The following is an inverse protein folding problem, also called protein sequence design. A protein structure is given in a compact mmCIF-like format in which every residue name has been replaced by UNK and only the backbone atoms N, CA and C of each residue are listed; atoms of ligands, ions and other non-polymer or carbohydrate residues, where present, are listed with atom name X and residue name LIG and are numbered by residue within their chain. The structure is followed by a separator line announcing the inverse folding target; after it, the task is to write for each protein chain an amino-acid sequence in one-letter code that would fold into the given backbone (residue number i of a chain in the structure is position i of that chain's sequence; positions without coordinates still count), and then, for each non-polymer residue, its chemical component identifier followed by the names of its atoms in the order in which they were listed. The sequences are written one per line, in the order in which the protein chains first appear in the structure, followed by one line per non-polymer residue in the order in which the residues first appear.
data_IF_286171859958
#
_entry.id   IF_286171859958
#
_cell.length_a   1.000
_cell.length_b   1.000
_cell.length_c   1.000
_cell.angle_alpha   90.00
_cell.angle_beta   90.00
_cell.angle_gamma   90.00
#
_symmetry.space_group_name_H-M   'P 1'
#
loop_
_entity.id
_entity.type
_entity.pdbx_description
1 polymer ?
#
# COMPACT_ATOMS: atom_id res chain seq x y z
N UNK A 1 17.69 -1.62 -5.70
CA UNK A 1 17.13 -1.41 -7.71
C UNK A 1 16.67 -0.22 -8.01
N UNK A 2 16.73 -0.28 -8.82
CA UNK A 2 16.06 1.05 -9.46
C UNK A 2 15.10 -0.01 -10.22
N UNK A 3 13.90 0.38 -10.37
CA UNK A 3 12.04 -0.06 -10.91
C UNK A 3 11.85 0.84 -11.50
N UNK A 4 11.35 0.47 -12.50
CA UNK A 4 10.57 1.83 -13.31
C UNK A 4 8.90 1.04 -13.05
N UNK A 5 7.81 1.85 -13.04
CA UNK A 5 6.60 1.51 -12.83
C UNK A 5 5.67 1.75 -14.36
N UNK A 6 4.76 1.02 -14.77
CA UNK A 6 3.95 1.01 -15.52
C UNK A 6 3.55 2.28 -16.22
N UNK A 7 3.70 2.76 -17.43
CA UNK A 7 2.78 3.88 -18.00
C UNK A 7 1.80 3.45 -18.13
N UNK A 8 0.58 4.49 -17.77
CA UNK A 8 1.13 5.82 -17.12
C UNK A 8 1.00 6.26 -15.85
N UNK A 9 0.84 5.17 -15.10
CA UNK A 9 1.32 5.17 -13.41
C UNK A 9 2.47 5.57 -13.33
N UNK A 10 3.37 5.27 -13.65
CA UNK A 10 4.90 6.40 -13.91
C UNK A 10 4.74 7.92 -13.38
N UNK A 11 4.08 8.42 -14.62
CA UNK A 11 4.29 9.68 -14.76
C UNK A 11 3.21 10.06 -12.99
N UNK A 12 2.46 9.69 -12.90
CA UNK A 12 1.77 10.04 -11.96
C UNK A 12 2.55 10.23 -10.45
N UNK A 13 2.81 8.44 -10.35
CA UNK A 13 3.94 8.50 -9.01
C UNK A 13 5.07 9.11 -8.72
N UNK A 14 5.74 9.79 -10.34
CA UNK A 14 6.90 10.34 -10.06
C UNK A 14 6.62 11.91 -9.54
N UNK A 15 5.31 12.25 -10.02
CA UNK A 15 4.93 13.61 -10.18
C UNK A 15 4.26 14.22 -8.74
N UNK A 16 3.44 12.81 -8.33
CA UNK A 16 2.36 12.96 -7.26
C UNK A 16 2.96 13.05 -5.37
N UNK A 17 3.65 12.41 -5.52
CA UNK A 17 4.60 11.10 -4.02
C UNK A 17 5.88 11.29 -4.11
N UNK A 18 5.82 10.86 -2.67
CA UNK A 18 7.41 10.05 -2.59
C UNK A 18 7.63 8.63 -2.39
N UNK A 19 6.85 7.98 -3.30
CA UNK A 19 7.00 6.71 -3.30
C UNK A 19 7.97 6.49 -4.75
N UNK A 20 9.17 5.86 -3.97
CA UNK A 20 10.56 6.15 -5.04
C UNK A 20 10.32 4.57 -5.73
N UNK A 21 10.74 4.63 -7.13
CA UNK A 21 10.70 3.75 -8.04
C UNK A 21 12.09 2.47 -7.25
N UNK A 22 12.28 2.19 -6.15
CA UNK A 22 12.91 1.50 -5.18
C UNK A 22 12.52 0.72 -4.62
N UNK A 23 13.27 -0.20 -4.86
CA UNK A 23 13.44 -1.73 -4.16
C UNK A 23 14.75 -2.36 -4.10
N UNK A 24 14.38 -2.79 -2.25
CA UNK A 24 16.18 -3.61 -1.93
C UNK A 24 15.65 -5.14 -1.95
N UNK A 25 16.24 -5.57 -2.88
CA UNK A 25 16.27 -7.54 -2.50
C UNK A 25 17.68 -8.00 -2.10
N UNK A 26 17.27 -8.73 -0.76
CA UNK A 26 18.48 -9.53 -0.10
C UNK A 26 18.54 -10.90 -0.72
N UNK A 27 20.19 -10.64 -0.78
CA UNK A 27 20.04 -12.59 -1.05
C UNK A 27 20.66 -13.23 -0.10
N UNK A 28 20.44 -13.88 0.72
CA UNK A 28 20.92 -14.62 2.19
C UNK A 28 21.29 -16.15 1.54
N UNK A 29 22.51 -16.54 1.72
CA UNK A 29 23.48 -17.72 1.57
C UNK A 29 23.52 -18.10 2.90
N UNK A 30 23.16 -20.01 2.55
CA UNK A 30 23.48 -20.55 4.29
C UNK A 30 24.75 -21.37 3.62
N UNK A 31 25.67 -22.41 4.84
CA UNK A 31 26.45 -22.46 4.84
C UNK A 31 26.33 -23.42 3.90
N UNK A 32 25.73 -24.80 3.88
CA UNK A 32 25.33 -25.48 2.70
C UNK A 32 25.06 -24.76 1.00
N UNK A 33 25.20 -23.42 0.47
CA UNK A 33 25.14 -23.42 -0.23
C UNK A 33 24.24 -22.91 -1.28
N UNK A 34 22.84 -22.93 -0.38
CA UNK A 34 21.28 -22.39 -0.49
C UNK A 34 21.01 -21.65 -0.53
N UNK A 35 20.95 -21.16 -1.76
CA UNK A 35 20.44 -19.41 -1.66
C UNK A 35 18.65 -19.29 -1.57
N UNK A 36 18.19 -18.05 -0.63
CA UNK A 36 16.86 -17.49 -0.10
C UNK A 36 17.25 -16.59 -0.69
N UNK A 37 15.87 -15.93 -1.07
CA UNK A 37 15.83 -13.92 -1.05
C UNK A 37 14.16 -13.40 -0.84
N UNK A 38 14.58 -12.65 -0.47
CA UNK A 38 13.85 -11.56 0.47
C UNK A 38 13.83 -10.45 -0.87
N UNK A 39 12.81 -9.48 -0.59
CA UNK A 39 12.68 -7.99 -0.62
C UNK A 39 12.03 -7.06 0.32
N UNK A 40 12.35 -5.72 -0.10
CA UNK A 40 11.71 -4.74 0.89
C UNK A 40 11.33 -3.61 0.14
N UNK A 41 10.85 -2.41 0.26
CA UNK A 41 10.88 -1.09 -0.05
C UNK A 41 11.21 -0.35 1.05
N UNK A 42 11.81 -0.64 1.93
CA UNK A 42 12.81 -0.31 2.81
C UNK A 42 14.51 -0.61 2.86
N UNK A 43 15.31 -0.40 2.99
CA UNK A 43 16.08 -0.71 2.82
C UNK A 43 16.89 -0.69 4.89
N UNK A 44 17.61 -2.25 5.34
CA UNK A 44 18.02 -2.59 6.47
C UNK A 44 19.37 -3.09 6.15
N UNK A 45 19.94 -2.47 6.97
CA UNK A 45 21.54 -3.54 7.56
C UNK A 45 20.88 -4.69 8.55
N UNK A 46 21.36 -5.18 7.49
CA UNK A 46 21.13 -7.01 8.18
C UNK A 46 22.91 -7.38 8.38
N UNK A 47 23.78 -6.54 8.88
CA UNK A 47 24.84 -7.56 9.36
C UNK A 47 24.73 -8.12 10.83
N UNK A 48 24.00 -7.34 11.39
CA UNK A 48 24.25 -8.14 12.87
C UNK A 48 23.87 -9.43 12.85
N UNK A 49 23.19 -9.92 11.42
CA UNK A 49 22.78 -11.27 11.41
C UNK A 49 23.29 -12.42 10.98
N UNK A 50 24.41 -12.12 10.28
CA UNK A 50 25.19 -12.87 9.72
C UNK A 50 25.65 -13.71 10.57
N UNK A 51 25.77 -15.00 10.58
CA UNK A 51 26.27 -16.28 11.50
C UNK A 51 25.15 -16.41 12.16
N UNK A 52 23.91 -16.40 11.84
CA UNK A 52 22.75 -16.75 12.79
C UNK A 52 22.32 -17.90 12.40
N UNK A 53 21.70 -18.64 12.85
CA UNK A 53 21.13 -19.98 12.61
C UNK A 53 19.81 -19.78 12.14
N UNK A 54 19.47 -19.91 10.45
CA UNK A 54 18.56 -19.51 9.81
C UNK A 54 17.18 -19.63 10.36
N UNK A 55 16.74 -20.62 10.86
CA UNK A 55 16.04 -21.44 11.58
C UNK A 55 14.92 -20.67 12.73
N UNK A 56 16.20 -19.72 13.32
CA UNK A 56 16.11 -19.01 14.93
C UNK A 56 15.39 -16.88 14.07
N UNK A 57 16.11 -17.47 12.75
CA UNK A 57 14.91 -16.45 12.26
C UNK A 57 13.89 -15.69 11.51
N UNK A 58 13.29 -17.45 11.32
CA UNK A 58 12.37 -17.37 10.51
C UNK A 58 10.86 -17.15 11.58
N UNK A 59 10.73 -16.93 13.41
CA UNK A 59 9.90 -16.13 14.16
C UNK A 59 10.68 -15.16 14.91
N UNK A 60 11.96 -14.99 14.44
CA UNK A 60 12.57 -13.93 15.18
C UNK A 60 11.96 -12.35 15.28
N UNK A 61 12.62 -11.93 16.10
CA UNK A 61 12.10 -10.04 15.71
C UNK A 61 13.46 -9.61 14.90
N UNK A 62 12.87 -9.45 13.38
CA UNK A 62 13.96 -9.70 12.29
C UNK A 62 13.17 -8.56 11.40
N UNK A 63 13.94 -7.77 10.46
CA UNK A 63 13.96 -7.63 9.39
C UNK A 63 12.74 -8.48 8.40
N UNK A 64 11.84 -7.94 8.00
CA UNK A 64 10.62 -8.89 7.31
C UNK A 64 11.59 -8.94 6.50
N UNK A 65 11.98 -8.48 5.38
CA UNK A 65 12.90 -9.40 4.37
C UNK A 65 14.10 -10.22 4.46
N UNK A 66 14.40 -10.14 5.74
CA UNK A 66 15.18 -11.13 6.04
C UNK A 66 14.54 -12.24 6.51
N UNK A 67 13.37 -12.51 7.37
CA UNK A 67 12.45 -13.22 7.59
C UNK A 67 12.03 -13.90 6.32
N UNK A 68 11.75 -13.35 5.07
CA UNK A 68 11.29 -14.15 3.86
C UNK A 68 12.83 -14.93 2.98
N UNK A 69 13.56 -14.10 3.19
CA UNK A 69 14.63 -14.79 2.40
C UNK A 69 15.20 -16.16 3.04
N UNK A 70 15.36 -16.08 5.07
CA UNK A 70 14.91 -17.18 5.39
C UNK A 70 14.30 -18.52 5.36
N UNK A 71 12.91 -18.12 5.12
CA UNK A 71 11.85 -18.83 4.79
C UNK A 71 12.34 -19.41 3.37
N UNK A 72 12.48 -18.45 2.03
CA UNK A 72 12.95 -19.26 1.37
C UNK A 72 14.21 -20.18 1.35
N UNK A 73 15.14 -19.77 1.90
CA UNK A 73 16.47 -20.84 2.23
C UNK A 73 15.98 -22.03 3.14
N UNK A 74 15.35 -21.92 3.42
CA UNK A 74 14.64 -23.32 4.69
C UNK A 74 13.92 -24.32 3.90
N UNK A 75 13.29 -23.26 3.30
CA UNK A 75 11.98 -24.22 2.09
C UNK A 75 12.77 -25.39 0.84
N UNK A 76 13.89 -24.91 0.37
CA UNK A 76 14.48 -24.68 -0.71
C UNK A 76 15.71 -25.88 0.01
N UNK A 77 15.77 -25.63 1.65
CA UNK A 77 16.60 -26.47 2.01
C UNK A 77 15.92 -28.17 2.27
N UNK A 78 15.11 -27.63 2.41
CA UNK A 78 13.72 -28.82 2.85
C UNK A 78 13.00 -29.74 1.84
N UNK A 79 13.60 -28.72 0.75
CA UNK A 79 12.71 -29.55 -0.94
C UNK A 79 11.46 -29.12 -0.69
N UNK A 80 10.38 -28.11 0.00
CA UNK A 80 9.12 -27.64 0.71
C UNK A 80 8.90 -26.16 0.31
N UNK A 81 7.73 -26.11 0.32
CA UNK A 81 7.24 -24.65 -0.41
C UNK A 81 6.94 -24.26 1.31
N UNK A 82 7.30 -22.62 1.31
CA UNK A 82 7.52 -21.64 2.27
C UNK A 82 5.96 -21.75 3.15
N UNK A 83 4.81 -22.03 2.85
CA UNK A 83 3.81 -22.84 3.81
C UNK A 83 3.57 -23.64 4.34
N UNK A 84 4.57 -24.71 4.69
CA UNK A 84 5.08 -25.63 4.61
C UNK A 84 5.39 -25.30 6.10
N UNK A 85 6.55 -24.49 6.15
CA UNK A 85 7.04 -24.50 7.06
C UNK A 85 6.63 -23.01 8.46
N UNK A 86 5.20 -22.94 7.95
CA UNK A 86 4.67 -22.11 8.81
C UNK A 86 3.45 -22.28 9.07
N UNK A 87 2.98 -23.58 8.67
CA UNK A 87 1.53 -24.52 9.05
C UNK A 87 0.86 -24.99 7.49
N UNK A 88 -0.60 -25.70 8.71
CA UNK A 88 -1.36 -26.23 7.29
C UNK A 88 -2.22 -25.45 6.22
N UNK A 89 -1.72 -25.73 5.05
CA UNK A 89 -2.01 -24.97 3.81
C UNK A 89 -3.61 -25.23 3.99
N UNK A 90 -4.55 -23.67 3.94
CA UNK A 90 -6.07 -23.65 4.17
C UNK A 90 -6.56 -23.49 2.54
N UNK A 91 -5.87 -22.91 2.22
CA UNK A 91 -6.52 -22.64 0.34
C UNK A 91 -5.13 -22.26 -0.35
N UNK A 92 -5.52 -23.17 -1.76
CA UNK A 92 -4.48 -23.06 -2.50
C UNK A 92 -4.22 -21.71 -3.39
N UNK A 93 -4.98 -20.85 -3.37
CA UNK A 93 -5.02 -19.44 -3.45
C UNK A 93 -5.64 -18.39 -3.00
N UNK A 94 -5.27 -17.14 -2.57
CA UNK A 94 -5.83 -16.21 -1.99
C UNK A 94 -6.21 -14.85 -2.63
N UNK A 95 -7.45 -14.35 -1.72
CA UNK A 95 -8.06 -12.94 -2.65
C UNK A 95 -6.61 -11.82 -2.54
N UNK A 96 -6.50 -11.20 -3.83
CA UNK A 96 -5.28 -10.45 -3.53
C UNK A 96 -5.73 -9.47 -4.89
N UNK A 97 -5.66 -8.05 -4.26
CA UNK A 97 -6.16 -6.99 -4.95
C UNK A 97 -5.41 -6.26 -5.74
N UNK A 98 -5.58 -5.45 -7.00
CA UNK A 98 -4.42 -4.21 -7.10
C UNK A 98 -4.06 -3.31 -6.34
N UNK A 99 -3.22 -2.60 -6.55
CA UNK A 99 -2.62 -1.09 -5.97
C UNK A 99 -2.21 -0.09 -6.46
N UNK A 100 -2.78 1.50 -6.52
CA UNK A 100 -2.22 2.49 -6.15
C UNK A 100 -2.04 3.33 -5.91
N UNK A 101 -1.52 4.27 -5.66
CA UNK A 101 -0.93 6.03 -4.91
C UNK A 101 -2.68 6.24 -5.61
N UNK A 102 -2.97 7.33 -5.51
CA UNK A 102 -3.67 8.20 -5.89
C UNK A 102 -3.54 8.68 -6.92
N UNK A 103 -4.63 8.92 -7.99
CA UNK A 103 -4.41 9.12 -9.55
C UNK A 103 -5.81 9.94 -9.52
N UNK A 104 -5.31 10.98 -10.58
CA UNK A 104 -6.34 11.64 -10.97
C UNK A 104 -7.81 10.60 -12.40
N UNK A 105 -9.12 11.47 -12.08
CA UNK A 105 -10.19 10.15 -12.87
C UNK A 105 -9.59 9.70 -14.36
N UNK A 106 -9.38 10.53 -15.27
CA UNK A 106 -8.82 9.54 -16.30
C UNK A 106 -7.61 8.41 -16.13
N UNK A 107 -6.81 8.58 -15.42
CA UNK A 107 -6.23 7.37 -15.07
C UNK A 107 -6.47 6.33 -14.14
N UNK A 108 -7.44 6.78 -13.37
CA UNK A 108 -8.23 5.98 -12.56
C UNK A 108 -8.66 4.68 -13.32
N UNK A 109 -9.64 5.15 -14.06
CA UNK A 109 -10.42 5.02 -15.38
C UNK A 109 -9.24 3.53 -16.24
N UNK A 110 -8.01 4.24 -16.71
CA UNK A 110 -7.23 3.10 -17.31
C UNK A 110 -6.68 2.12 -16.39
N UNK A 111 -6.40 2.49 -15.15
CA UNK A 111 -5.76 1.26 -14.52
C UNK A 111 -6.69 0.59 -13.65
N UNK A 112 -8.26 1.06 -13.52
CA UNK A 112 -9.18 0.06 -13.77
C UNK A 112 -9.35 -0.94 -14.65
N UNK A 113 -9.46 -0.77 -15.41
CA UNK A 113 -9.51 -1.72 -17.09
C UNK A 113 -8.28 -1.90 -17.00
N UNK A 114 -6.84 -2.08 -16.71
CA UNK A 114 -5.53 -2.92 -16.78
C UNK A 114 -5.75 -3.60 -15.93
N UNK A 115 -5.98 -3.55 -14.13
CA UNK A 115 -6.37 -4.45 -13.14
C UNK A 115 -7.22 -5.30 -13.37
N UNK A 116 -8.11 -4.89 -14.23
CA UNK A 116 -9.22 -6.22 -14.38
C UNK A 116 -9.14 -7.34 -15.49
N UNK A 117 -7.94 -6.94 -16.62
CA UNK A 117 -7.39 -7.29 -17.67
C UNK A 117 -6.85 -8.56 -17.13
N UNK A 118 -5.56 -7.92 -16.38
CA UNK A 118 -4.64 -8.63 -15.09
C UNK A 118 -5.18 -9.85 -14.38
N UNK A 119 -6.80 -9.56 -14.84
CA UNK A 119 -7.70 -10.86 -13.56
C UNK A 119 -7.60 -10.65 -12.10
N UNK A 120 -7.24 -9.15 -11.28
CA UNK A 120 -7.65 -8.48 -10.26
C UNK A 120 -9.55 -8.35 -10.44
N UNK A 121 -10.02 -8.67 -9.26
CA UNK A 121 -11.32 -8.24 -8.94
C UNK A 121 -11.15 -7.37 -7.50
N UNK A 122 -10.59 -6.69 -7.29
CA UNK A 122 -10.35 -5.74 -5.83
C UNK A 122 -9.09 -4.86 -6.50
N UNK A 123 -9.52 -3.32 -6.02
CA UNK A 123 -8.74 -2.36 -6.06
C UNK A 123 -8.82 -1.57 -4.61
N UNK A 124 -7.14 -1.62 -3.75
CA UNK A 124 -6.97 -0.73 -3.12
C UNK A 124 -6.22 0.37 -3.75
N UNK A 125 -7.14 1.81 -3.57
CA UNK A 125 -7.09 2.87 -4.28
C UNK A 125 -6.53 3.84 -2.83
N UNK A 126 -5.54 4.33 -3.12
CA UNK A 126 -5.48 5.79 -2.11
C UNK A 126 -5.78 6.90 -2.12
N UNK A 127 -6.81 7.38 -1.99
CA UNK A 127 -7.84 8.94 -1.95
C UNK A 127 -6.92 9.93 -1.35
N UNK A 128 -6.65 11.10 -1.69
CA UNK A 128 -6.33 12.18 -1.48
C UNK A 128 -6.92 13.84 -1.32
N UNK A 129 -6.90 14.36 -0.44
CA UNK A 129 -7.95 15.74 0.08
C UNK A 129 -7.69 16.55 -1.38
N UNK A 130 -6.51 16.39 -2.21
CA UNK A 130 -6.49 17.38 -3.03
C UNK A 130 -6.99 16.38 -4.77
N UNK A 131 -7.80 15.98 -4.40
CA UNK A 131 -8.65 14.91 -5.19
C UNK A 131 -10.49 14.92 -4.95
N UNK A 132 -11.37 15.45 -6.00
CA UNK A 132 -13.02 14.91 -5.62
C UNK A 132 -12.85 13.73 -5.74
N UNK A 133 -13.23 13.13 -4.48
CA UNK A 133 -13.17 11.63 -4.31
C UNK A 133 -14.52 11.11 -4.79
N UNK A 134 -15.94 11.77 -4.61
CA UNK A 134 -17.20 11.60 -5.55
C UNK A 134 -16.90 11.51 -7.27
N UNK A 135 -16.23 12.39 -7.65
CA UNK A 135 -15.68 12.15 -8.92
C UNK A 135 -14.90 10.83 -9.23
N UNK A 136 -14.24 10.46 -8.49
CA UNK A 136 -13.16 9.24 -8.73
C UNK A 136 -14.06 7.68 -8.61
N UNK A 137 -15.04 8.39 -7.31
CA UNK A 137 -16.35 7.62 -7.65
C UNK A 137 -16.86 7.04 -8.21
N UNK A 138 -17.29 8.15 -9.14
CA UNK A 138 -18.16 8.29 -10.38
C UNK A 138 -17.38 7.80 -11.55
N UNK A 139 -15.92 8.04 -11.80
CA UNK A 139 -15.10 7.46 -12.66
C UNK A 139 -15.17 6.03 -12.55
N UNK A 140 -15.45 5.49 -11.59
CA UNK A 140 -14.82 4.32 -10.90
C UNK A 140 -16.22 3.30 -11.67
N UNK A 141 -17.25 4.03 -11.24
CA UNK A 141 -18.62 3.02 -11.38
C UNK A 141 -18.87 2.93 -12.93
N UNK A 142 -18.52 4.20 -13.29
CA UNK A 142 -18.78 3.68 -15.13
C UNK A 142 -17.07 2.64 -15.49
N UNK A 143 -16.74 2.93 -15.19
CA UNK A 143 -15.31 1.71 -15.42
C UNK A 143 -15.29 0.49 -14.68
N UNK A 144 -15.53 0.37 -13.60
CA UNK A 144 -15.88 -1.02 -13.37
C UNK A 144 -16.03 -2.08 -13.87
N UNK A 145 -15.83 -3.17 -14.07
CA UNK A 145 -16.65 -3.87 -14.79
C UNK A 145 -17.15 -4.70 -13.23
N UNK A 146 -18.77 -5.95 -13.69
CA UNK A 146 -19.34 -6.19 -12.78
C UNK A 146 -18.66 -7.11 -11.77
N UNK A 147 -19.08 -6.74 -10.45
CA UNK A 147 -17.97 -7.41 -9.14
C UNK A 147 -17.05 -7.01 -8.72
N UNK A 148 -16.55 -6.23 -9.39
CA UNK A 148 -15.56 -5.02 -9.62
C UNK A 148 -15.41 -4.19 -7.81
N UNK A 149 -14.58 -4.52 -6.71
CA UNK A 149 -14.72 -3.49 -6.18
C UNK A 149 -13.34 -2.74 -5.62
N UNK A 150 -13.37 -1.54 -5.10
CA UNK A 150 -12.47 -0.51 -4.69
C UNK A 150 -12.55 -0.39 -3.47
N UNK A 151 -11.45 -0.42 -2.56
CA UNK A 151 -11.33 -0.20 -1.06
C UNK A 151 -10.72 1.28 -1.18
N UNK A 152 -11.23 2.23 -0.45
CA UNK A 152 -10.65 3.68 -0.30
C UNK A 152 -9.76 3.49 0.62
N UNK A 153 -8.53 4.08 0.60
CA UNK A 153 -7.43 4.40 1.55
C UNK A 153 -7.53 5.87 1.75
N UNK A 154 -7.88 6.53 3.20
CA UNK A 154 -8.04 7.78 3.03
C UNK A 154 -6.67 7.79 4.00
N UNK A 155 -6.40 7.57 4.62
CA UNK A 155 -5.35 7.72 6.00
C UNK A 155 -5.06 8.53 6.99
N UNK A 156 -6.79 8.75 7.21
CA UNK A 156 -7.07 9.62 8.09
C UNK A 156 -7.33 10.76 7.87
N UNK A 157 -7.29 11.50 6.44
CA UNK A 157 -7.03 12.78 5.63
C UNK A 157 -8.75 13.28 5.99
N UNK A 158 -9.93 12.70 5.96
CA UNK A 158 -11.12 13.10 6.44
C UNK A 158 -11.30 13.79 8.15
N UNK A 159 -10.12 13.41 8.66
CA UNK A 159 -9.79 14.43 9.91
C UNK A 159 -10.79 14.15 11.16
N UNK A 160 -12.17 14.49 11.05
CA UNK A 160 -12.96 13.98 11.95
C UNK A 160 -14.43 12.95 10.99
N UNK A 161 -15.47 12.16 12.16
CA UNK A 161 -16.45 12.06 11.91
C UNK A 161 -17.73 12.94 11.40
N UNK A 162 -17.37 14.51 11.55
CA UNK A 162 -18.50 15.52 10.88
C UNK A 162 -18.29 15.62 8.93
N UNK A 163 -16.64 15.57 9.22
CA UNK A 163 -16.16 15.75 7.94
C UNK A 163 -16.63 14.34 6.82
N UNK A 164 -16.29 13.17 7.76
CA UNK A 164 -16.22 11.96 6.82
C UNK A 164 -17.30 11.44 6.61
N UNK A 165 -18.65 11.73 7.59
CA UNK A 165 -19.74 10.73 7.21
C UNK A 165 -20.36 11.45 5.88
N UNK A 166 -20.83 12.55 5.78
CA UNK A 166 -21.07 13.49 4.31
C UNK A 166 -20.57 12.45 2.68
N UNK A 167 -18.94 12.59 3.13
CA UNK A 167 -18.32 12.21 2.00
C UNK A 167 -18.88 10.79 2.05
N UNK A 168 -18.87 9.78 2.97
CA UNK A 168 -18.75 8.42 3.21
C UNK A 168 -20.17 7.67 3.09
N UNK A 169 -21.22 8.91 3.46
CA UNK A 169 -22.76 8.29 2.82
C UNK A 169 -22.59 8.59 1.44
N UNK A 170 -22.29 9.60 0.59
CA UNK A 170 -22.31 9.81 -0.67
C UNK A 170 -21.12 7.95 -1.66
N UNK A 171 -19.99 7.78 -0.88
CA UNK A 171 -19.43 7.15 -1.43
C UNK A 171 -20.33 5.42 -1.38
N UNK A 172 -20.95 5.63 -0.67
CA UNK A 172 -21.97 3.88 -0.05
C UNK A 172 -23.07 3.66 -1.15
N UNK A 173 -23.05 5.12 -1.69
CA UNK A 173 -24.36 4.82 -3.16
C UNK A 173 -23.69 4.15 -4.57
N UNK A 174 -22.39 4.41 -4.45
CA UNK A 174 -21.59 3.49 -5.33
C UNK A 174 -21.40 2.05 -5.35
N UNK A 175 -21.80 1.35 -5.79
CA UNK A 175 -22.27 -0.46 -6.09
C UNK A 175 -20.23 -0.72 -5.78
N UNK A 176 -19.43 -0.41 -6.67
CA UNK A 176 -17.98 -0.73 -7.19
C UNK A 176 -17.43 -0.28 -5.76
N UNK A 177 -17.75 0.54 -4.77
CA UNK A 177 -16.99 0.55 -3.39
C UNK A 177 -17.08 -0.55 -2.82
N UNK A 178 -16.35 -1.16 -2.49
CA UNK A 178 -16.35 -2.43 -1.22
C UNK A 178 -16.02 -1.88 0.25
N UNK A 179 -15.48 -0.84 0.50
CA UNK A 179 -15.07 -0.99 1.69
C UNK A 179 -13.92 0.54 1.90
N UNK A 180 -14.17 1.11 3.43
CA UNK A 180 -13.22 2.04 3.67
C UNK A 180 -11.68 1.81 4.28
N UNK A 181 -10.81 2.36 4.27
CA UNK A 181 -9.67 2.06 5.01
C UNK A 181 -9.57 3.23 5.96
N UNK A 182 -9.05 3.45 7.07
CA UNK A 182 -8.41 4.67 7.94
C UNK A 182 -9.49 6.04 7.38
N UNK A 183 -10.94 5.84 7.37
CA UNK A 183 -11.10 7.63 7.03
C UNK A 183 -10.55 8.92 8.08
N UNK A 184 -10.80 8.27 9.11
CA UNK A 184 -10.07 9.29 10.04
C UNK A 184 -8.95 9.05 11.12
N UNK A 185 -8.03 9.54 11.69
CA UNK A 185 -7.51 9.80 12.59
C UNK A 185 -7.57 8.09 13.56
N UNK A 186 -6.61 7.34 13.75
CA UNK A 186 -7.29 5.70 14.49
C UNK A 186 -7.50 6.16 15.90
N UNK A 187 -6.87 7.12 16.21
CA UNK A 187 -7.03 7.48 17.87
C UNK A 187 -8.67 7.87 18.11
N UNK A 188 -9.09 8.58 17.57
CA UNK A 188 -10.16 9.46 17.30
C UNK A 188 -12.12 8.13 17.22
N UNK A 189 -11.47 7.34 18.71
CA UNK A 189 -13.04 6.27 19.41
C UNK A 189 -13.65 6.73 19.17
N UNK A 190 -14.24 8.29 19.79
CA UNK A 190 -15.81 8.15 19.42
C UNK A 190 -16.12 8.64 17.91
N UNK A 191 -15.47 9.17 17.33
CA UNK A 191 -15.31 9.36 15.80
C UNK A 191 -16.05 7.91 14.95
N UNK A 192 -14.60 7.24 15.21
CA UNK A 192 -15.18 5.71 14.46
C UNK A 192 -16.34 5.05 15.11
N UNK A 193 -16.71 5.56 16.38
CA UNK A 193 -18.39 5.04 16.70
C UNK A 193 -19.42 5.45 15.86
N UNK A 194 -19.67 6.89 16.05
CA UNK A 194 -20.23 7.68 15.17
C UNK A 194 -20.47 6.94 13.65
N UNK A 195 -19.07 7.44 12.87
CA UNK A 195 -19.51 6.38 11.40
C UNK A 195 -19.65 5.86 11.79
N UNK A 196 -19.76 4.23 12.37
CA UNK A 196 -20.31 3.03 12.31
C UNK A 196 -21.36 3.14 12.79
N UNK A 197 -22.26 3.56 13.38
CA UNK A 197 -23.52 4.13 13.41
C UNK A 197 -24.06 4.25 11.99
N UNK A 198 -23.65 4.89 11.25
CA UNK A 198 -23.96 5.52 10.10
C UNK A 198 -23.72 5.06 8.76
N UNK A 199 -22.75 4.38 8.35
CA UNK A 199 -21.99 4.24 7.30
C UNK A 199 -21.99 2.37 7.68
N UNK A 200 -22.51 1.84 6.75
CA UNK A 200 -23.02 0.63 6.16
C UNK A 200 -21.42 -0.12 5.42
N UNK A 201 -20.95 0.67 5.00
CA UNK A 201 -19.82 -0.07 4.19
C UNK A 201 -18.66 -0.85 5.02
N UNK A 202 -17.99 -1.38 5.17
CA UNK A 202 -16.67 -2.03 6.05
C UNK A 202 -15.68 -1.40 5.99
N UNK A 203 -15.20 -1.09 7.46
CA UNK A 203 -14.13 -0.36 7.65
C UNK A 203 -12.94 -1.21 8.06
N UNK A 204 -11.69 -0.95 7.65
CA UNK A 204 -10.66 -1.40 7.89
C UNK A 204 -9.58 -0.76 8.44
N UNK A 205 -8.67 -0.99 9.72
CA UNK A 205 -8.07 -0.30 10.52
C UNK A 205 -6.44 -0.81 10.15
N UNK A 206 -5.35 -0.44 10.74
CA UNK A 206 -4.09 -0.81 10.99
C UNK A 206 -4.39 -1.48 12.28
N UNK A 207 -3.80 -2.67 12.53
CA UNK A 207 -4.06 -3.26 13.86
C UNK A 207 -3.02 -2.70 14.86
N UNK A 208 -3.51 -2.17 15.92
CA UNK A 208 -2.86 -1.25 16.97
C UNK A 208 -1.92 -0.31 16.75
N UNK A 209 -1.90 0.82 16.04
CA UNK A 209 -1.11 1.57 15.14
C UNK A 209 -1.52 2.71 14.43
N UNK A 210 -0.98 3.64 14.16
CA UNK A 210 -1.68 4.73 13.37
C UNK A 210 -2.32 4.39 12.15
N UNK A 211 -2.54 5.21 10.84
CA UNK A 211 -2.92 5.44 9.75
C UNK A 211 -1.85 6.05 9.11
N UNK A 212 -1.17 7.33 9.21
CA UNK A 212 -1.38 8.64 8.45
C UNK A 212 0.56 7.98 8.61
N UNK A 213 1.37 7.92 7.75
CA UNK A 213 3.03 7.68 7.97
C UNK A 213 3.78 8.57 6.76
N UNK A 214 2.42 9.58 6.53
CA UNK A 214 3.22 10.22 5.54
C UNK A 214 3.24 11.79 6.61
N UNK A 215 2.81 12.01 7.66
CA UNK A 215 2.74 13.39 8.64
C UNK A 215 4.42 13.00 9.71
N UNK A 216 5.53 14.01 9.44
CA UNK A 216 6.06 13.23 10.40
C UNK A 216 6.36 13.45 12.11
N UNK A 217 5.37 14.15 12.27
CA UNK A 217 4.82 14.01 13.67
C UNK A 217 4.62 12.76 14.24
N UNK A 218 4.86 12.13 14.39
CA UNK A 218 4.49 10.57 14.87
C UNK A 218 3.60 10.13 15.93
N UNK A 219 3.65 11.56 16.67
CA UNK A 219 3.18 11.93 18.12
C UNK A 219 1.67 11.74 17.39
N UNK A 220 0.71 12.56 16.14
CA UNK A 220 -0.37 12.82 15.97
C UNK A 220 -0.82 12.05 15.78
N UNK A 221 -0.46 10.89 14.85
CA UNK A 221 -1.61 9.42 14.95
C UNK A 221 -0.78 8.27 15.24
N UNK A 222 -1.04 8.08 16.81
CA UNK A 222 -0.34 7.28 17.38
C UNK A 222 -1.26 5.75 17.18
N UNK A 223 -2.66 5.92 16.87
CA UNK A 223 -3.52 5.19 16.92
C UNK A 223 -4.26 4.50 18.52
N UNK A 224 -4.86 3.53 18.73
CA UNK A 224 -4.86 3.20 19.91
C UNK A 224 -4.48 1.39 19.78
N UNK A 225 -4.57 0.85 20.74
CA UNK A 225 -4.14 -0.65 20.91
C UNK A 225 -5.22 -1.78 20.05
N UNK A 226 -4.50 -2.54 19.42
CA UNK A 226 -5.69 -3.88 19.01
C UNK A 226 -7.03 -4.18 19.83
N UNK A 227 -6.09 -4.67 21.19
CA UNK A 227 -7.50 -4.76 22.00
C UNK A 227 -8.45 -3.66 22.12
N UNK A 228 -8.49 -2.40 21.65
CA UNK A 228 -9.25 -1.24 22.16
C UNK A 228 -9.66 -0.89 20.82
N UNK A 229 -9.45 -1.57 19.94
CA UNK A 229 -10.13 -1.57 18.54
C UNK A 229 -11.47 -2.38 18.38
N UNK A 230 -10.98 -4.06 18.80
CA UNK A 230 -11.36 -4.87 18.88
C UNK A 230 -13.09 -4.93 20.04
N UNK A 231 -12.53 -4.27 21.11
CA UNK A 231 -13.37 -4.18 22.30
C UNK A 231 -14.85 -3.10 21.74
N UNK A 232 -13.91 -2.20 21.49
CA UNK A 232 -14.86 -0.67 21.10
C UNK A 232 -15.67 -1.04 20.17
N UNK A 233 -15.41 -2.33 19.05
CA UNK A 233 -16.12 -2.20 17.78
C UNK A 233 -15.65 -1.09 16.63
N UNK A 234 -14.69 -0.95 16.44
CA UNK A 234 -13.99 0.07 15.94
C UNK A 234 -13.96 0.08 14.00
N UNK A 235 -13.93 -1.09 14.08
CA UNK A 235 -13.74 -1.73 12.75
C UNK A 235 -14.29 -3.19 12.57
N UNK A 236 -14.74 -3.40 11.03
CA UNK A 236 -15.08 -4.86 10.58
C UNK A 236 -13.67 -5.60 10.17
N UNK A 237 -12.15 -5.04 10.14
CA UNK A 237 -11.56 -5.92 9.69
C UNK A 237 -9.86 -4.94 9.79
N UNK A 238 -8.66 -5.50 9.23
CA UNK A 238 -7.35 -5.22 9.76
C UNK A 238 -6.49 -5.39 8.52
N UNK A 239 -5.81 -4.30 8.86
CA UNK A 239 -4.28 -4.14 7.28
C UNK A 239 -3.48 -4.58 8.21
N UNK A 240 -2.34 -5.52 7.92
CA UNK A 240 -1.27 -5.86 8.72
C UNK A 240 -0.46 -5.37 7.71
N UNK A 241 1.00 -4.70 8.20
CA UNK A 241 2.14 -4.58 7.22
C UNK A 241 2.83 -6.04 7.13
N UNK A 242 4.20 -6.08 6.47
CA UNK A 242 5.22 -7.21 6.29
C UNK A 242 5.70 -7.44 7.91
N UNK A 243 5.77 -6.95 8.53
CA UNK A 243 6.79 -7.24 10.02
C UNK A 243 5.82 -7.58 11.12
N UNK A 244 4.30 -7.82 10.88
CA UNK A 244 3.45 -8.12 12.10
C UNK A 244 3.82 -9.39 11.78
N UNK A 245 3.30 -10.05 13.58
CA UNK A 245 3.32 -11.30 14.08
C UNK A 245 1.92 -11.79 13.62
N UNK A 246 1.76 -11.75 12.13
CA UNK A 246 0.50 -12.38 11.47
C UNK A 246 0.31 -13.75 11.69
N UNK A 247 0.30 -14.73 12.54
CA UNK A 247 0.30 -16.07 13.25
C UNK A 247 -0.38 -15.75 14.75
N UNK A 248 -0.39 -14.35 14.99
CA UNK A 248 -0.89 -14.57 16.74
C UNK A 248 -2.01 -13.54 16.40
N UNK A 249 -1.45 -12.93 15.24
CA UNK A 249 -2.93 -11.56 15.08
C UNK A 249 -4.09 -12.37 14.55
N UNK A 250 -3.65 -13.42 13.39
CA UNK A 250 -4.73 -14.74 12.94
C UNK A 250 -5.62 -14.80 14.32
N UNK A 251 -5.29 -15.53 15.07
CA UNK A 251 -5.86 -16.59 16.28
C UNK A 251 -6.43 -15.24 16.67
N UNK A 252 -5.76 -14.10 16.85
CA UNK A 252 -6.63 -13.07 17.90
C UNK A 252 -8.20 -12.31 16.94
N UNK A 253 -8.04 -12.58 15.65
CA UNK A 253 -9.02 -12.12 14.36
C UNK A 253 -9.92 -13.38 14.33
N UNK A 254 -9.61 -14.51 14.52
CA UNK A 254 -9.99 -15.63 14.62
C UNK A 254 -11.68 -15.69 16.13
N UNK A 255 -10.89 -15.83 17.10
CA UNK A 255 -11.27 -15.34 18.39
C UNK A 255 -12.47 -14.17 18.51
N UNK A 256 -11.73 -13.24 17.41
CA UNK A 256 -12.86 -11.82 18.12
C UNK A 256 -13.94 -11.80 16.64
N UNK A 257 -14.15 -12.82 15.82
CA UNK A 257 -14.90 -12.63 14.41
C UNK A 257 -14.35 -11.56 13.53
N UNK A 258 -12.64 -11.24 13.36
CA UNK A 258 -12.46 -9.97 12.56
C UNK A 258 -11.76 -10.70 11.53
N UNK A 259 -11.63 -10.23 10.57
CA UNK A 259 -10.75 -10.26 9.43
C UNK A 259 -10.27 -9.26 9.08
N UNK A 260 -8.41 -9.83 8.10
CA UNK A 260 -7.40 -9.06 7.92
C UNK A 260 -7.15 -9.12 6.17
N UNK A 261 -6.32 -8.38 5.74
CA UNK A 261 -5.18 -8.52 4.95
C UNK A 261 -3.60 -8.17 5.04
N UNK A 262 -2.92 -8.85 4.17
CA UNK A 262 -1.72 -8.30 4.44
C UNK A 262 -1.23 -7.40 3.51
N UNK A 263 -0.48 -6.14 3.83
CA UNK A 263 -0.02 -5.05 2.77
C UNK A 263 1.66 -5.33 2.76
N UNK A 264 2.22 -5.23 1.99
CA UNK A 264 3.42 -5.69 1.69
C UNK A 264 3.81 -5.07 0.29
N UNK A 265 4.38 -3.57 0.27
CA UNK A 265 5.02 -3.73 -1.23
C UNK A 265 6.44 -4.05 -1.30
N UNK A 266 6.42 -4.39 -2.69
CA UNK A 266 7.68 -5.20 -2.99
C UNK A 266 7.43 -5.75 -4.85
N UNK A 267 8.20 -6.71 -5.17
CA UNK A 267 8.04 -7.65 -6.56
C UNK A 267 7.44 -8.83 -6.40
N UNK A 268 7.41 -9.61 -7.73
CA UNK A 268 7.09 -10.63 -6.95
C UNK A 268 7.19 -11.59 -6.41
N UNK A 269 8.17 -11.68 -5.89
CA UNK A 269 9.03 -12.01 -4.48
C UNK A 269 8.10 -11.89 -3.40
N UNK A 270 7.54 -10.61 -3.23
CA UNK A 270 7.07 -10.10 -2.21
C UNK A 270 5.61 -10.93 -2.23
N UNK A 271 4.73 -11.07 -3.56
CA UNK A 271 3.59 -11.30 -3.78
C UNK A 271 3.66 -13.09 -3.27
N UNK A 272 4.59 -13.55 -3.80
CA UNK A 272 5.14 -15.14 -3.05
C UNK A 272 4.76 -15.16 -1.99
N UNK A 273 5.69 -14.55 -1.26
CA UNK A 273 5.56 -14.90 0.46
C UNK A 273 4.20 -14.45 1.24
N UNK A 274 3.81 -12.98 0.57
CA UNK A 274 2.25 -13.02 1.22
C UNK A 274 1.53 -13.79 0.51
N UNK A 275 1.41 -14.60 -0.34
CA UNK A 275 0.25 -15.67 -0.91
C UNK A 275 0.92 -16.89 -0.04
N UNK A 276 2.04 -17.25 0.74
CA UNK A 276 2.36 -18.49 1.20
C UNK A 276 1.56 -18.12 2.46
N UNK A 277 2.13 -16.72 3.24
CA UNK A 277 1.22 -16.16 4.73
C UNK A 277 0.03 -16.86 4.73
N UNK A 278 -0.58 -15.91 4.03
CA UNK A 278 -2.22 -15.65 3.69
C UNK A 278 -2.76 -17.28 3.51
N UNK A 279 -1.72 -18.20 2.64
CA UNK A 279 -2.72 -19.28 2.57
C UNK A 279 -3.09 -20.34 3.51
N UNK A 280 -2.58 -20.12 4.82
CA UNK A 280 -2.23 -20.86 6.11
C UNK A 280 -2.91 -19.86 7.00
N UNK A 281 -3.41 -18.77 7.15
CA UNK A 281 -4.07 -18.04 8.14
C UNK A 281 -5.70 -18.44 7.39
N UNK A 282 -6.59 -17.95 8.83
CA UNK A 282 -7.95 -18.45 8.65
C UNK A 282 -8.41 -16.74 8.37
N UNK A 283 -8.09 -16.22 8.79
CA UNK A 283 -8.73 -14.63 8.75
C UNK A 283 -8.17 -13.66 7.56
N UNK A 284 -7.16 -13.86 6.61
CA UNK A 284 -7.06 -13.32 5.65
C UNK A 284 -8.05 -13.30 4.31
N UNK A 285 -9.15 -13.26 4.61
CA UNK A 285 -10.37 -13.22 3.20
C UNK A 285 -10.52 -11.78 3.07
N UNK A 286 -9.75 -11.03 2.99
CA UNK A 286 -10.11 -9.91 2.15
C UNK A 286 -8.86 -10.10 1.47
N UNK A 287 -8.78 -8.90 0.36
CA UNK A 287 -7.74 -8.83 -0.62
C UNK A 287 -6.33 -8.70 0.18
N UNK A 288 -5.08 -9.49 0.29
CA UNK A 288 -4.07 -9.38 0.54
C UNK A 288 -3.04 -8.12 -0.70
N UNK A 289 -2.00 -7.83 -0.98
CA UNK A 289 -1.63 -6.74 -1.39
C UNK A 289 -0.32 -6.82 -1.59
N UNK A 290 0.45 -6.81 -2.43
CA UNK A 290 2.03 -6.05 -2.92
C UNK A 290 2.78 -5.41 -3.83
N UNK A 291 1.68 -4.57 -4.56
CA UNK A 291 1.87 -3.51 -5.71
C UNK A 291 2.49 -4.04 -6.57
N UNK A 292 3.17 -5.08 -6.98
CA UNK A 292 4.24 -6.47 -7.96
C UNK A 292 3.39 -5.84 -9.49
N UNK A 293 2.59 -5.57 -9.10
CA UNK A 293 2.20 -5.28 -10.82
C UNK A 293 2.12 -3.70 -11.35
N UNK A 294 2.68 -3.05 -10.59
CA UNK A 294 2.96 -1.44 -10.75
C UNK A 294 4.43 -1.83 -12.07
N UNK A 295 5.32 -2.67 -11.38
CA UNK A 295 6.54 -2.37 -12.12
C UNK A 295 6.53 -2.97 -13.67
N UNK A 296 7.45 -2.07 -14.39
CA UNK A 296 7.14 -2.56 -15.92
C UNK A 296 7.95 -3.51 -16.22
N UNK A 297 9.11 -3.92 -15.49
CA UNK A 297 9.39 -5.17 -15.03
C UNK A 297 9.66 -5.77 -14.16
N UNK A 298 9.47 -6.87 -13.49
CA UNK A 298 9.64 -7.04 -12.44
C UNK A 298 10.93 -8.00 -11.97
N UNK A 299 11.31 -9.10 -11.70
CA UNK A 299 12.48 -9.35 -10.78
C UNK A 299 12.94 -10.78 -11.33
N UNK A 300 11.61 -11.50 -11.49
CA UNK A 300 11.21 -12.77 -12.19
C UNK A 300 10.65 -12.60 -13.46
N UNK A 301 11.26 -14.23 -14.29
CA UNK A 301 10.85 -14.17 -15.68
C UNK A 301 9.27 -14.37 -15.85
N UNK A 302 8.81 -14.62 -14.83
CA UNK A 302 6.65 -14.80 -15.46
C UNK A 302 6.81 -13.79 -13.53
N UNK A 303 5.98 -13.17 -13.57
CA UNK A 303 5.54 -12.04 -12.92
C UNK A 303 4.08 -12.98 -12.20
N UNK A 304 4.26 -12.83 -10.76
CA UNK A 304 2.57 -13.52 -10.68
C UNK A 304 1.67 -12.36 -10.64
N UNK A 305 0.37 -13.30 -11.14
CA UNK A 305 -0.71 -13.15 -11.49
C UNK A 305 -1.88 -13.11 -11.06
N UNK A 306 -2.82 -12.81 -10.62
CA UNK A 306 -4.40 -13.08 -9.70
C UNK A 306 -5.07 -14.28 -11.50
N UNK A 307 -6.06 -14.67 -10.96
CA UNK A 307 -6.76 -15.61 -11.91
C UNK A 307 -8.22 -15.08 -11.01
N UNK A 308 -8.98 -14.30 -11.83
CA UNK A 308 -10.42 -14.34 -11.18
C UNK A 308 -10.23 -13.64 -9.95
N UNK A 309 -9.66 -12.96 -9.58
CA UNK A 309 -9.02 -12.12 -8.48
C UNK A 309 -8.29 -13.05 -7.25
N UNK A 310 -8.19 -13.79 -7.24
CA UNK A 310 -7.42 -14.75 -6.70
C UNK A 310 -5.77 -14.98 -7.08
N UNK A 311 -4.90 -14.77 -6.42
CA UNK A 311 -3.66 -14.79 -6.22
C UNK A 311 -3.34 -16.67 -6.39
N UNK A 312 -2.66 -17.88 -6.98
CA UNK A 312 -2.43 -18.78 -6.67
C UNK A 312 -0.82 -18.91 -5.61
N UNK A 313 -1.30 -19.89 -4.47
CA UNK A 313 0.02 -19.67 -3.61
C UNK A 313 1.59 -20.77 -4.87
N UNK A 314 2.07 -20.90 -4.99
CA UNK A 314 3.62 -20.88 -5.59
C UNK A 314 3.38 -22.47 -5.12
N UNK A 315 3.86 -23.37 -5.87
CA UNK A 315 3.48 -24.86 -5.28
C UNK A 315 5.29 -25.71 -4.98
N UNK A 316 6.20 -24.61 -5.95
CA UNK A 316 7.23 -25.07 -5.72
C UNK A 316 8.22 -24.88 -4.50
N UNK A 317 9.72 -25.46 -4.35
CA UNK A 317 10.37 -25.64 -2.50
C UNK A 317 10.76 -23.77 -2.58
N UNK A 318 10.73 -23.13 -1.09
CA UNK A 318 11.19 -21.63 -0.89
C UNK A 318 9.63 -20.99 -1.14
N UNK A 319 9.86 -20.38 -1.90
CA UNK A 319 8.79 -19.14 -2.31
C UNK A 319 8.25 -19.60 -3.93
N UNK A 320 8.81 -20.95 -4.24
CA UNK A 320 8.36 -21.34 -5.71
C UNK A 320 8.79 -20.45 -6.92
N UNK A 321 9.02 -19.46 -6.72
CA UNK A 321 10.11 -18.73 -7.96
C UNK A 321 11.12 -18.58 -7.25
N UNK A 322 12.03 -18.04 -8.58
CA UNK A 322 13.39 -17.35 -8.57
C UNK A 322 13.46 -15.99 -9.09
N UNK A 323 14.41 -15.54 -8.78
CA UNK A 323 14.74 -13.83 -9.51
C UNK A 323 15.46 -14.29 -10.82
N UNK A 324 15.87 -13.41 -11.51
CA UNK A 324 16.65 -13.58 -12.66
C UNK A 324 17.78 -12.32 -12.19
N UNK A 325 18.57 -13.40 -11.87
CA UNK A 325 20.22 -12.82 -11.05
C UNK A 325 20.57 -11.78 -12.04
N UNK A 326 20.91 -11.97 -12.99
CA UNK A 326 21.56 -10.77 -13.98
C UNK A 326 20.85 -9.69 -14.45
N UNK A 327 19.61 -9.65 -14.30
CA UNK A 327 18.14 -8.40 -14.03
C UNK A 327 18.34 -7.75 -12.99
N UNK A 328 19.02 -8.30 -11.27
CA UNK A 328 18.71 -7.57 -10.29
C UNK A 328 19.93 -6.90 -10.65
N UNK A 329 21.32 -7.55 -11.20
CA UNK A 329 22.82 -6.72 -11.48
C UNK A 329 22.56 -5.81 -11.95
N UNK A 330 21.91 -5.71 -13.14
CA UNK A 330 21.57 -4.48 -14.30
C UNK A 330 20.74 -3.77 -13.56
N UNK A 331 19.57 -3.93 -12.67
CA UNK A 331 18.83 -2.97 -12.05
C UNK A 331 19.67 -2.17 -11.05
N UNK A 332 20.13 -3.00 -10.02
CA UNK A 332 21.35 -2.21 -9.07
C UNK A 332 22.54 -1.17 -9.84
N UNK A 333 22.46 -0.81 -11.01
CA UNK A 333 23.89 -0.17 -11.38
C UNK A 333 22.79 1.05 -11.28
N UNK A 334 21.99 1.69 -11.37
CA UNK A 334 21.20 2.39 -11.48
C UNK A 334 20.65 3.17 -10.05
N UNK A 335 20.62 4.66 -9.80
CA UNK A 335 19.99 5.21 -8.87
C UNK A 335 18.91 6.06 -9.59
N UNK A 336 17.95 6.29 -8.91
CA UNK A 336 17.00 6.87 -9.10
C UNK A 336 17.02 8.37 -9.15
N UNK A 337 16.37 8.96 -10.20
CA UNK A 337 16.92 10.54 -10.49
C UNK A 337 16.36 10.88 -9.68
N UNK A 338 16.93 12.60 -8.70
CA UNK A 338 15.95 13.12 -7.71
C UNK A 338 15.15 14.25 -8.27
N UNK A 339 13.78 14.05 -8.64
CA UNK A 339 12.66 15.06 -9.61
C UNK A 339 12.34 15.88 -8.46
N UNK A 340 12.72 17.30 -9.03
CA UNK A 340 11.87 18.52 -8.26
C UNK A 340 10.86 18.70 -8.87
N UNK A 341 9.60 19.14 -7.85
CA UNK A 341 8.57 19.47 -8.56
C UNK A 341 7.57 20.39 -7.98
N UNK A 342 7.22 20.85 -8.56
CA UNK A 342 5.75 21.93 -8.03
C UNK A 342 4.36 21.05 -8.03
N UNK A 343 3.81 21.31 -6.68
CA UNK A 343 2.50 20.34 -7.13
C UNK A 343 1.80 21.77 -6.62
N UNK A 344 0.87 21.61 -7.62
CA UNK A 344 -0.68 23.08 -7.00
C UNK A 344 -1.86 22.75 -7.05
N UNK A 345 -2.22 23.05 -5.64
CA UNK A 345 -3.87 22.23 -5.51
C UNK A 345 -5.08 23.41 -5.96
N UNK A 346 -5.83 23.02 -6.97
CA UNK A 346 -6.44 23.79 -7.37
C UNK A 346 -7.90 23.67 -7.21
N UNK A 347 -8.33 24.86 -6.76
CA UNK A 347 -9.83 25.19 -5.98
C UNK A 347 -10.67 25.65 -7.27
N UNK A 348 -12.22 25.01 -7.27
CA UNK A 348 -13.16 25.71 -7.90
C UNK A 348 -13.30 27.26 -7.99
N UNK A 349 -12.81 27.79 -7.22
CA UNK A 349 -13.02 29.45 -6.93
C UNK A 349 -11.83 30.01 -7.28
N UNK A 350 -11.11 29.28 -8.30
CA UNK A 350 -9.49 30.23 -9.25
C UNK A 350 -8.23 29.58 -7.88
N UNK A 351 -8.92 29.57 -6.62
CA UNK A 351 -7.76 29.79 -5.60
C UNK A 351 -6.60 28.24 -5.66
N UNK A 352 -5.50 28.63 -6.04
CA UNK A 352 -4.35 27.89 -6.08
C UNK A 352 -3.07 27.83 -5.22
N UNK A 353 -2.88 26.65 -4.59
CA UNK A 353 -1.08 26.44 -3.54
C UNK A 353 -0.59 25.93 -4.11
N UNK A 354 0.54 26.17 -4.17
CA UNK A 354 1.74 25.76 -4.71
C UNK A 354 2.48 25.36 -3.55
N UNK A 355 3.23 23.75 -3.37
CA UNK A 355 4.23 23.27 -2.63
C UNK A 355 5.39 22.63 -3.60
N UNK A 356 6.53 23.09 -2.60
CA UNK A 356 7.70 22.20 -3.28
C UNK A 356 8.03 20.94 -2.65
N UNK A 357 7.44 20.98 -1.48
CA UNK A 357 7.21 19.67 -0.39
C UNK A 357 5.93 18.98 -0.50
N UNK A 358 6.11 17.69 -0.58
CA UNK A 358 4.94 16.53 -0.99
C UNK A 358 4.57 17.04 1.04
N UNK A 359 5.49 16.73 1.81
CA UNK A 359 4.93 16.57 3.19
C UNK A 359 4.33 18.05 3.92
N UNK A 360 5.18 19.01 3.17
CA UNK A 360 4.06 20.31 3.45
C UNK A 360 2.76 20.38 2.91
N UNK A 361 2.78 19.56 1.95
CA UNK A 361 0.95 19.39 1.22
C UNK A 361 0.08 18.34 2.03
N UNK A 362 0.41 17.19 2.23
CA UNK A 362 0.17 16.61 3.31
C UNK A 362 -0.60 17.08 4.47
N UNK A 363 0.50 17.65 5.16
CA UNK A 363 0.01 18.59 6.69
C UNK A 363 -0.72 19.83 6.82
N UNK A 364 -0.33 20.42 5.24
CA UNK A 364 -1.51 21.33 5.28
C UNK A 364 -3.14 20.49 4.93
N UNK A 365 -3.28 19.84 4.86
CA UNK A 365 -4.65 19.04 4.96
C UNK A 365 -4.93 18.28 6.02
N UNK A 366 -3.83 17.70 6.51
CA UNK A 366 -4.08 17.09 7.87
C UNK A 366 -4.60 17.87 8.99
N UNK A 367 -3.68 18.93 9.06
CA UNK A 367 -3.98 19.80 10.14
C UNK A 367 -5.16 20.65 10.02
N UNK A 368 -5.89 20.35 8.67
CA UNK A 368 -6.76 21.66 7.96
C UNK A 368 -6.55 22.80 8.15
N UNK A 369 -5.42 23.36 7.61
CA UNK A 369 -5.41 24.62 7.24
C UNK A 369 -5.33 24.52 5.59
N UNK A 370 -6.21 23.67 4.99
CA UNK A 370 -6.37 23.44 3.84
C UNK A 370 -7.73 22.68 3.57
N UNK A 371 -9.05 23.51 2.86
CA UNK A 371 -10.46 22.45 3.55
C UNK A 371 -9.83 21.16 1.97
N UNK A 372 -9.66 19.85 2.06
CA UNK A 372 -9.81 18.78 1.07
C UNK A 372 -11.18 18.05 0.79
N UNK A 373 -11.02 17.19 -0.28
CA UNK A 373 -11.88 16.64 -0.59
C UNK A 373 -13.45 17.44 -1.16
N UNK A 374 -12.89 18.69 -1.63
CA UNK A 374 -14.12 19.24 -2.04
C UNK A 374 -14.40 19.35 -3.38
N UNK A 375 -15.77 19.48 -4.30
CA UNK A 375 -15.97 19.01 -5.61
C UNK A 375 -15.30 19.94 -6.36
N UNK A 376 -14.97 19.10 -7.41
CA UNK A 376 -13.76 19.54 -8.74
C UNK A 376 -12.88 20.26 -7.93
N UNK A 377 -11.64 19.77 -7.01
CA UNK A 377 -10.59 20.28 -6.65
C UNK A 377 -9.63 18.96 -7.46
N UNK A 378 -8.72 19.46 -7.76
CA UNK A 378 -7.59 18.70 -8.48
C UNK A 378 -6.22 18.77 -8.33
N UNK A 379 -5.06 18.48 -8.28
CA UNK A 379 -3.77 18.45 -8.25
C UNK A 379 -3.09 18.62 -9.94
N UNK A 380 -2.62 19.66 -9.97
CA UNK A 380 -1.47 19.88 -10.84
C UNK A 380 -0.28 20.10 -10.63
N UNK A 381 0.49 19.47 -11.50
CA UNK A 381 2.16 18.96 -11.09
C UNK A 381 3.27 19.51 -12.35
N UNK A 382 4.00 20.26 -12.34
CA UNK A 382 5.24 20.68 -12.79
C UNK A 382 6.29 19.75 -12.62
N UNK A 383 6.92 19.53 -13.65
CA UNK A 383 8.34 18.80 -12.82
C UNK A 383 9.37 19.97 -13.29
N UNK A 384 10.68 20.01 -13.29
CA UNK A 384 11.96 20.77 -13.25
C UNK A 384 12.12 20.45 -14.39
N UNK A 385 12.51 21.60 -15.49
CA UNK A 385 12.17 21.99 -16.65
C UNK A 385 13.91 22.36 -17.01
N UNK A 386 14.46 22.36 -16.01
CA UNK A 386 15.71 22.61 -15.93
C UNK A 386 16.10 24.78 -16.55
N UNK A 387 14.55 25.10 -16.13
CA UNK A 387 14.64 27.06 -16.78
C UNK A 387 14.81 28.10 -14.99
N UNK A 388 15.25 28.91 -15.47
CA UNK A 388 15.28 30.26 -14.22
C UNK A 388 14.24 30.32 -13.51
N UNK A 389 12.76 30.51 -14.40
CA UNK A 389 11.41 30.84 -14.08
C UNK A 389 11.40 29.74 -13.45
N UNK A 390 11.66 27.97 -13.41
CA UNK A 390 11.18 26.76 -12.56
C UNK A 390 11.51 27.00 -11.24
N UNK A 391 13.16 27.65 -11.25
CA UNK A 391 13.89 27.33 -10.22
C UNK A 391 13.59 28.62 -8.85
N UNK A 392 13.24 29.82 -9.78
CA UNK A 392 12.81 30.86 -8.60
C UNK A 392 11.14 30.43 -8.23
N UNK A 393 10.43 30.00 -9.22
CA UNK A 393 8.94 29.73 -8.30
C UNK A 393 9.08 28.36 -6.89
N UNK A 394 10.11 27.40 -7.85
CA UNK A 394 10.44 26.05 -6.71
C UNK A 394 10.82 26.85 -5.10
N UNK A 395 11.99 27.86 -5.63
CA UNK A 395 12.16 28.50 -3.88
C UNK A 395 11.31 29.16 -3.08
N UNK A 396 10.66 29.89 -4.10
CA UNK A 396 8.87 30.63 -3.47
C UNK A 396 8.08 30.18 -3.00
N UNK A 397 8.28 28.54 -3.10
CA UNK A 397 7.18 27.55 -2.50
C UNK A 397 7.91 26.51 -1.26
N UNK A 398 9.45 27.11 -1.25
CA UNK A 398 9.81 26.12 -0.47
C UNK A 398 9.64 26.60 1.45
N UNK A 399 9.73 25.85 1.90
CA UNK A 399 9.31 26.47 3.65
C UNK A 399 8.00 27.13 3.53
N UNK A 400 7.14 27.57 2.62
CA UNK A 400 6.24 27.98 2.87
C UNK A 400 5.20 28.20 1.34
N UNK A 401 3.79 27.74 0.93
CA UNK A 401 3.43 27.31 -0.22
C UNK A 401 2.61 28.81 -1.06
N UNK A 402 2.89 28.75 -2.06
CA UNK A 402 2.34 30.20 -2.70
C UNK A 402 0.83 30.47 -3.10
N UNK A 403 0.35 30.83 -2.81
CA UNK A 403 -0.90 30.98 -2.96
C UNK A 403 -1.37 32.26 -4.32
N UNK A 404 -2.06 31.81 -4.92
CA UNK A 404 -2.66 33.11 -6.38
C UNK A 404 -3.79 32.69 -6.30
N UNK A 405 -4.58 33.87 -6.57
CA UNK A 405 -5.90 33.58 -7.67
C UNK A 405 -7.04 34.36 -6.43
#
# INVERSE_FOLDING_TARGET
LQMSFIPPVAANMRRATTHTERVTVYRVELDNGIVGWGDSYYESDLSEHVGRHAMELLHGQVPDALRMACFDAVGKTMDVPVHVLMGEQRRPRIPFAYWTIDLPPDLLAQQIRYAADLGYRTYKLKVRPWWDVIELAECAAEHAPPGFKIWTDFNGHLRDAQQAIPILKKLQEFECIGGIESPIPQRDVPGYKRIRSIIDLPIALHYGSGCCHVISDSTYDTGVSAERQIRENLCDGFVLGGDADTFGIDRVCYENRKVFWIQSIGTSLRAAFVAHTSSVCRQTVLSSMSGHALWEQDVVADPLGPVDGYLPVPPGPGLGIEPEVALLEELGKSAPPEIRRISTVVYPSGVRWSFADEQARHEAFYFGKLPGFVRGIHLEVEEDDGSQDFDKRFTECEGTPLVTG
#
